data_IF_997736019362
#
_entry.id   IF_997736019362
#
_cell.length_a   1.000
_cell.length_b   1.000
_cell.length_c   1.000
_cell.angle_alpha   90.00
_cell.angle_beta   90.00
_cell.angle_gamma   90.00
#
_symmetry.space_group_name_H-M   'P 1'
#
loop_
_entity.id
_entity.type
_entity.pdbx_description
1 polymer ?
#
# COMPACT_ATOMS: atom_id res chain seq x y z
N UNK A 1 45.81 -5.29 9.96
CA UNK A 1 44.92 -5.87 10.95
C UNK A 1 44.04 -4.81 11.36
N UNK A 2 42.76 -5.62 10.19
CA UNK A 2 41.44 -4.56 10.60
C UNK A 2 40.28 -5.44 10.12
N UNK A 3 39.76 -6.78 10.16
CA UNK A 3 38.82 -7.51 9.43
C UNK A 3 38.41 -8.56 10.82
N UNK A 4 38.07 -8.06 11.71
CA UNK A 4 37.84 -9.47 13.07
C UNK A 4 36.77 -8.33 14.09
N UNK A 5 36.15 -7.17 13.94
CA UNK A 5 35.44 -5.87 14.29
C UNK A 5 34.36 -5.87 13.83
N UNK A 6 33.91 -6.57 12.63
CA UNK A 6 32.57 -6.23 12.18
C UNK A 6 31.74 -7.85 11.85
N UNK A 7 31.73 -8.79 12.44
CA UNK A 7 31.07 -9.65 12.25
C UNK A 7 30.02 -9.78 13.13
N UNK A 8 28.56 -9.55 12.64
CA UNK A 8 27.33 -9.64 12.73
C UNK A 8 26.95 -11.18 13.37
N UNK A 9 26.58 -11.76 14.59
CA UNK A 9 26.21 -12.96 15.00
C UNK A 9 24.82 -13.19 13.94
N UNK A 10 24.66 -14.06 13.57
CA UNK A 10 23.31 -14.26 12.74
C UNK A 10 22.27 -14.66 13.90
N UNK A 11 22.47 -15.44 15.04
CA UNK A 11 21.59 -16.49 15.71
C UNK A 11 20.60 -15.15 16.21
N UNK A 12 21.25 -13.91 16.93
CA UNK A 12 20.30 -12.64 17.09
C UNK A 12 18.88 -12.16 16.16
N UNK A 13 19.61 -12.44 14.93
CA UNK A 13 18.63 -11.88 13.85
C UNK A 13 17.92 -13.00 13.62
N UNK A 14 18.09 -14.10 13.60
CA UNK A 14 17.19 -15.31 13.54
C UNK A 14 16.51 -15.51 14.49
N UNK A 15 16.57 -15.12 16.09
CA UNK A 15 15.77 -15.24 17.19
C UNK A 15 14.46 -14.09 16.37
N UNK A 16 14.70 -12.89 16.16
CA UNK A 16 13.74 -12.16 15.78
C UNK A 16 13.43 -11.71 14.09
N UNK A 17 13.60 -12.98 13.63
CA UNK A 17 13.35 -13.08 11.88
C UNK A 17 11.80 -12.55 11.63
N UNK A 18 10.40 -12.98 12.36
CA UNK A 18 8.90 -12.76 12.76
C UNK A 18 9.20 -11.00 12.38
N UNK A 19 9.81 -10.57 13.17
CA UNK A 19 9.83 -9.15 13.15
C UNK A 19 10.48 -8.39 12.24
N UNK A 20 10.69 -8.49 11.42
CA UNK A 20 11.96 -8.29 10.61
C UNK A 20 11.06 -7.99 9.35
N UNK A 21 10.60 -7.09 8.54
CA UNK A 21 9.67 -6.82 7.15
C UNK A 21 10.74 -6.93 6.07
N UNK A 22 10.60 -7.60 5.21
CA UNK A 22 11.15 -8.07 3.69
C UNK A 22 10.79 -7.01 3.48
N UNK A 23 12.39 -5.85 2.22
CA UNK A 23 12.21 -4.99 1.70
C UNK A 23 12.93 -5.45 0.52
N UNK A 24 12.64 -4.64 -0.97
CA UNK A 24 13.19 -5.25 -1.59
C UNK A 24 15.12 -4.77 -2.12
N UNK A 25 14.67 -3.77 -1.66
CA UNK A 25 16.39 -2.91 -1.31
C UNK A 25 17.46 -4.29 -0.14
N UNK A 26 17.10 -4.94 0.62
CA UNK A 26 17.34 -6.08 1.82
C UNK A 26 17.85 -4.64 2.84
N UNK A 27 18.08 -4.96 3.99
CA UNK A 27 18.07 -4.52 5.05
C UNK A 27 19.72 -4.43 5.78
N UNK A 28 19.89 -3.66 6.57
CA UNK A 28 21.17 -3.72 7.17
C UNK A 28 21.39 -4.76 8.40
N UNK A 29 22.72 -5.76 7.94
CA UNK A 29 22.39 -6.73 8.98
C UNK A 29 22.63 -5.71 10.86
N UNK A 30 23.81 -5.11 10.39
CA UNK A 30 24.44 -4.37 11.76
C UNK A 30 23.68 -3.55 12.20
N UNK A 31 22.91 -2.99 11.70
CA UNK A 31 21.41 -1.86 12.33
C UNK A 31 20.45 -3.07 12.93
N UNK A 32 19.88 -3.96 12.14
CA UNK A 32 18.98 -5.13 12.83
C UNK A 32 20.33 -5.94 14.19
N UNK A 33 21.28 -6.31 13.91
CA UNK A 33 21.95 -6.67 15.28
C UNK A 33 22.07 -5.58 16.38
N UNK A 34 22.09 -3.98 15.90
CA UNK A 34 21.71 -2.73 16.62
C UNK A 34 20.37 -3.00 17.80
N UNK A 35 19.51 -3.16 16.95
CA UNK A 35 18.46 -3.32 17.58
C UNK A 35 17.68 -4.17 18.17
N UNK A 36 18.61 -5.71 18.08
CA UNK A 36 18.03 -6.34 18.58
C UNK A 36 18.90 -6.98 19.51
N UNK A 37 20.61 -6.83 19.79
CA UNK A 37 21.44 -6.88 21.03
C UNK A 37 20.65 -6.19 21.91
N UNK A 38 20.48 -5.10 21.97
CA UNK A 38 19.22 -4.18 23.19
C UNK A 38 18.51 -4.96 23.47
N UNK A 39 18.01 -6.06 23.32
CA UNK A 39 17.23 -6.81 23.85
C UNK A 39 17.52 -8.18 24.16
N UNK A 40 19.10 -8.46 23.37
CA UNK A 40 19.36 -9.88 23.87
C UNK A 40 20.42 -10.06 24.74
N UNK A 41 20.51 -9.24 25.71
CA UNK A 41 22.32 -10.04 26.03
C UNK A 41 21.37 -9.98 27.86
N UNK A 42 21.62 -10.98 28.36
CA UNK A 42 21.70 -11.49 29.92
C UNK A 42 23.24 -11.35 30.57
N UNK A 43 23.91 -10.25 30.25
CA UNK A 43 25.27 -9.97 31.13
C UNK A 43 25.33 -8.48 31.17
N UNK A 44 25.65 -8.24 32.78
CA UNK A 44 26.34 -7.32 33.54
C UNK A 44 26.25 -6.04 33.16
N UNK A 45 26.21 -5.69 32.10
CA UNK A 45 26.09 -3.95 31.72
C UNK A 45 24.78 -3.04 31.44
N UNK A 46 24.98 -1.86 32.26
CA UNK A 46 23.32 -1.15 32.63
C UNK A 46 22.53 -1.24 30.89
N UNK A 47 21.89 -1.87 31.05
CA UNK A 47 20.57 -2.04 29.67
C UNK A 47 19.86 -0.34 29.02
N UNK A 48 20.03 0.31 28.04
CA UNK A 48 19.30 0.78 26.93
C UNK A 48 17.73 -0.25 28.00
N UNK A 49 16.89 0.18 28.75
CA UNK A 49 15.54 -0.20 28.75
C UNK A 49 14.81 -0.55 26.96
N UNK A 50 13.80 -1.32 26.77
CA UNK A 50 12.91 -0.80 25.74
C UNK A 50 12.60 0.84 26.16
N UNK A 51 12.73 1.49 26.34
CA UNK A 51 12.86 2.79 27.00
C UNK A 51 13.43 3.41 26.28
N UNK A 52 14.90 2.64 26.41
CA UNK A 52 16.18 3.28 25.70
C UNK A 52 16.54 3.27 24.37
N UNK A 53 16.15 2.23 23.58
CA UNK A 53 16.13 1.94 22.41
C UNK A 53 15.10 3.56 21.84
N UNK A 54 13.66 2.92 22.71
CA UNK A 54 12.98 4.70 22.01
C UNK A 54 13.61 5.56 22.55
N UNK A 55 13.90 5.93 23.36
CA UNK A 55 15.09 7.63 23.96
C UNK A 55 16.06 8.10 22.60
N UNK A 56 16.54 6.98 22.33
CA UNK A 56 17.77 7.23 21.41
C UNK A 56 16.86 7.12 19.72
N UNK A 57 15.90 6.53 19.47
CA UNK A 57 15.37 7.01 18.37
C UNK A 57 14.62 8.41 18.18
N UNK A 58 13.43 9.00 19.56
CA UNK A 58 13.25 9.96 19.79
C UNK A 58 14.07 11.11 19.91
N UNK A 59 15.31 10.64 20.65
CA UNK A 59 16.80 12.07 20.06
C UNK A 59 16.75 12.28 18.89
N UNK A 60 17.01 11.13 18.17
CA UNK A 60 17.42 11.06 16.31
C UNK A 60 16.39 11.46 15.42
N UNK A 61 15.46 11.55 16.17
CA UNK A 61 13.83 11.87 15.68
C UNK A 61 13.70 13.59 15.77
N UNK A 62 14.05 13.80 17.30
CA UNK A 62 14.48 15.40 17.54
C UNK A 62 15.55 16.61 16.23
N UNK A 63 16.26 15.11 16.28
CA UNK A 63 17.41 15.90 15.79
C UNK A 63 16.73 16.04 13.98
N UNK A 64 16.02 15.13 13.30
CA UNK A 64 15.39 15.77 11.96
C UNK A 64 14.18 16.19 11.87
N UNK A 65 13.88 16.56 12.74
CA UNK A 65 12.37 17.07 12.89
C UNK A 65 12.73 18.48 13.22
N UNK A 66 14.31 18.98 13.91
CA UNK A 66 14.71 20.47 14.07
C UNK A 66 15.26 20.42 12.39
N UNK A 67 15.91 19.80 11.60
CA UNK A 67 16.39 20.17 10.29
C UNK A 67 15.64 20.00 9.77
N UNK A 68 14.56 19.66 9.65
CA UNK A 68 12.76 19.35 8.75
C UNK A 68 12.49 20.96 8.84
N UNK A 69 12.38 21.92 10.61
CA UNK A 69 12.21 23.27 10.48
C UNK A 69 13.04 24.20 9.56
N UNK A 70 14.28 24.31 9.92
CA UNK A 70 15.80 25.03 8.98
C UNK A 70 15.69 24.03 7.78
N UNK A 71 14.52 23.03 7.24
CA UNK A 71 14.74 22.93 5.47
C UNK A 71 14.89 24.01 4.75
N UNK A 72 14.60 25.25 4.85
CA UNK A 72 14.69 26.66 3.93
C UNK A 72 15.87 27.22 3.86
N UNK A 73 16.78 27.17 4.94
CA UNK A 73 18.18 27.60 4.76
C UNK A 73 19.13 26.17 4.17
N UNK A 74 18.77 24.98 4.07
CA UNK A 74 19.64 24.06 3.21
C UNK A 74 19.61 24.03 1.70
N UNK A 75 20.85 23.92 1.18
CA UNK A 75 21.13 23.94 0.08
C UNK A 75 20.56 22.76 -0.69
N UNK A 76 20.06 21.29 -0.27
CA UNK A 76 19.49 20.15 -0.25
C UNK A 76 17.95 20.16 0.41
N UNK A 77 17.21 20.46 0.25
CA UNK A 77 16.19 19.83 1.10
C UNK A 77 15.77 18.93 1.25
N UNK A 78 15.78 18.17 -0.47
CA UNK A 78 15.61 16.96 -0.37
C UNK A 78 16.12 15.62 0.34
N UNK A 79 17.32 16.26 0.37
CA UNK A 79 18.53 15.56 1.01
C UNK A 79 18.27 14.73 2.56
N UNK A 80 17.89 15.80 3.29
CA UNK A 80 17.23 15.73 4.61
C UNK A 80 16.13 14.74 4.71
N UNK A 81 14.93 14.50 4.18
CA UNK A 81 13.74 13.45 3.78
C UNK A 81 14.02 12.09 3.24
N UNK A 82 15.40 12.16 2.46
CA UNK A 82 16.11 11.36 1.98
C UNK A 82 16.96 10.12 3.38
N UNK A 83 17.36 11.00 3.77
CA UNK A 83 18.17 10.48 4.99
C UNK A 83 17.37 10.44 6.28
N UNK A 84 16.37 10.99 6.27
CA UNK A 84 15.22 10.48 7.64
C UNK A 84 14.50 9.68 7.73
N UNK A 85 14.03 9.38 6.12
CA UNK A 85 13.11 8.09 5.44
C UNK A 85 14.16 7.10 5.36
N UNK A 86 15.56 6.70 5.13
CA UNK A 86 16.55 5.50 5.17
C UNK A 86 16.62 5.25 7.05
N UNK A 87 16.65 6.48 8.01
CA UNK A 87 17.00 6.51 9.02
C UNK A 87 15.76 5.72 9.94
N UNK A 88 14.60 5.89 9.37
CA UNK A 88 13.64 5.58 10.30
C UNK A 88 12.96 3.90 9.60
N UNK A 89 13.35 3.79 8.20
CA UNK A 89 13.15 2.23 7.94
C UNK A 89 14.30 1.46 8.22
N UNK A 90 15.45 1.93 8.36
CA UNK A 90 16.86 0.97 9.33
C UNK A 90 16.58 1.03 10.91
N UNK A 91 15.85 2.10 11.57
CA UNK A 91 15.70 1.78 13.04
C UNK A 91 14.80 1.19 13.54
N UNK A 92 13.53 1.21 12.72
CA UNK A 92 12.47 0.03 12.83
C UNK A 92 12.32 -0.92 12.08
N UNK A 93 12.13 -2.05 12.77
CA UNK A 93 12.35 -3.57 11.85
C UNK A 93 11.07 -3.78 11.05
N UNK A 94 10.03 -3.43 11.41
CA UNK A 94 8.44 -3.24 11.33
C UNK A 94 7.92 -1.97 10.73
N UNK A 95 8.97 -0.65 10.33
CA UNK A 95 8.38 0.80 10.26
C UNK A 95 6.72 0.74 9.55
N UNK A 96 6.17 -0.36 9.13
CA UNK A 96 4.73 0.09 8.05
C UNK A 96 3.90 -0.41 9.19
N UNK A 97 3.94 -0.89 10.05
CA UNK A 97 3.30 -2.10 10.97
C UNK A 97 2.76 -0.84 12.60
N UNK A 98 4.26 -0.42 12.98
CA UNK A 98 4.55 0.40 14.02
C UNK A 98 4.36 2.37 13.44
N UNK A 99 3.02 2.51 14.35
CA UNK A 99 2.88 3.95 14.18
C UNK A 99 4.05 5.00 15.11
N UNK A 100 4.36 4.43 16.09
CA UNK A 100 5.68 5.37 16.27
C UNK A 100 6.82 5.35 15.23
N UNK A 101 6.80 4.97 14.36
CA UNK A 101 7.64 5.22 13.02
C UNK A 101 7.61 6.31 12.49
N UNK A 102 6.84 7.01 12.63
CA UNK A 102 6.17 8.13 12.04
C UNK A 102 6.06 7.83 10.50
N UNK A 103 6.37 6.75 9.61
CA UNK A 103 6.99 6.81 8.14
C UNK A 103 5.85 7.75 7.10
N UNK A 104 4.49 6.97 7.43
CA UNK A 104 3.41 7.76 6.56
C UNK A 104 3.41 9.41 6.40
N UNK A 105 3.08 9.48 8.03
CA UNK A 105 3.09 11.13 8.08
C UNK A 105 4.55 12.29 7.14
N UNK A 106 5.77 11.05 7.72
CA UNK A 106 7.09 11.60 6.80
C UNK A 106 6.77 11.45 5.24
N UNK A 107 6.00 10.21 4.71
CA UNK A 107 6.25 10.37 3.37
C UNK A 107 5.92 11.03 2.62
N UNK A 108 4.29 11.53 3.20
CA UNK A 108 3.36 12.52 2.73
C UNK A 108 3.59 13.93 2.84
N UNK A 109 4.37 14.06 3.60
CA UNK A 109 5.08 15.40 3.67
C UNK A 109 6.16 15.66 2.63
N UNK A 110 7.16 15.40 2.64
CA UNK A 110 8.20 14.90 1.57
C UNK A 110 7.40 15.04 0.30
N UNK A 111 6.54 14.06 0.00
CA UNK A 111 5.81 13.90 -1.60
C UNK A 111 5.25 15.09 -2.26
N UNK A 112 4.52 15.57 -1.20
CA UNK A 112 3.91 17.18 -1.17
C UNK A 112 4.63 18.26 -1.21
N UNK A 113 5.49 18.66 -0.60
CA UNK A 113 6.68 19.46 -0.45
C UNK A 113 6.80 19.93 -1.93
N UNK A 114 7.64 19.09 -2.72
CA UNK A 114 8.46 19.11 -3.22
C UNK A 114 7.55 18.67 -4.78
N UNK A 115 6.52 18.81 -4.76
CA UNK A 115 5.64 18.61 -6.17
C UNK A 115 5.59 19.53 -7.14
N UNK A 116 5.43 21.08 -6.62
CA UNK A 116 5.69 21.92 -7.36
C UNK A 116 7.42 22.55 -7.34
N UNK A 117 8.39 21.73 -7.18
CA UNK A 117 9.50 21.89 -7.40
C UNK A 117 9.93 21.06 -8.78
N UNK A 118 10.46 22.01 -9.76
CA UNK A 118 10.73 21.12 -11.29
C UNK A 118 11.87 20.51 -10.89
N UNK A 119 13.34 21.15 -10.00
CA UNK A 119 14.59 20.48 -9.68
C UNK A 119 13.91 19.02 -9.56
N UNK A 120 13.52 18.36 -8.56
CA UNK A 120 13.65 17.16 -7.71
C UNK A 120 12.73 16.35 -8.62
N UNK A 121 11.64 16.68 -9.83
CA UNK A 121 11.50 15.99 -10.80
C UNK A 121 11.73 14.70 -11.22
N UNK A 122 13.19 14.91 -11.77
CA UNK A 122 14.04 14.09 -12.32
C UNK A 122 15.09 13.33 -11.44
N UNK A 123 14.74 13.51 -10.14
CA UNK A 123 15.69 13.06 -8.53
C UNK A 123 15.64 11.59 -8.49
N UNK A 124 16.18 10.59 -8.85
CA UNK A 124 16.39 9.49 -8.44
C UNK A 124 15.59 9.04 -6.67
N UNK A 125 16.33 10.13 -5.66
CA UNK A 125 16.08 10.08 -4.39
C UNK A 125 14.51 10.28 -4.57
N UNK A 126 14.08 11.67 -5.44
CA UNK A 126 12.59 11.98 -4.97
C UNK A 126 11.72 10.85 -5.58
N UNK A 127 12.13 10.00 -6.45
CA UNK A 127 11.47 9.11 -6.97
C UNK A 127 11.48 7.94 -6.29
N UNK A 128 12.17 7.35 -5.48
CA UNK A 128 12.47 6.74 -4.25
C UNK A 128 11.07 7.00 -3.00
N UNK A 129 11.19 7.85 -2.72
CA UNK A 129 10.04 8.20 -1.90
C UNK A 129 8.76 7.99 -2.13
N UNK A 130 8.66 8.48 -3.41
CA UNK A 130 7.17 7.86 -4.20
C UNK A 130 7.07 6.43 -3.85
N UNK A 131 8.02 5.54 -4.47
CA UNK A 131 7.88 3.82 -4.73
C UNK A 131 7.71 4.08 -3.14
N UNK A 132 8.59 4.34 -2.45
CA UNK A 132 8.62 3.81 -1.22
C UNK A 132 6.87 3.84 -0.45
N UNK A 133 6.51 5.07 -0.94
CA UNK A 133 5.09 5.18 -0.51
C UNK A 133 3.63 5.01 -1.02
N UNK A 134 4.48 4.10 -2.59
CA UNK A 134 3.40 3.16 -3.53
C UNK A 134 3.55 1.87 -2.89
N UNK A 135 4.78 1.22 -2.39
CA UNK A 135 4.86 -0.25 -1.77
C UNK A 135 4.62 -0.02 -0.72
N UNK A 136 4.63 0.53 0.17
CA UNK A 136 4.15 0.35 1.57
C UNK A 136 2.37 1.01 2.32
N UNK A 137 2.41 2.04 1.41
CA UNK A 137 1.50 2.86 2.05
C UNK A 137 -0.49 2.90 1.12
N UNK A 138 0.10 2.83 0.02
CA UNK A 138 -1.08 3.04 -1.34
C UNK A 138 -2.22 1.63 -1.15
N UNK A 139 -3.21 2.70 -1.61
CA UNK A 139 -4.45 1.98 -1.66
C UNK A 139 -4.37 1.23 -3.33
N UNK A 140 -4.51 2.20 -3.84
CA UNK A 140 -4.91 2.10 -5.33
C UNK A 140 -3.38 3.00 -6.50
N UNK A 141 -2.09 1.58 -6.05
CA UNK A 141 -1.02 2.03 -6.74
C UNK A 141 -1.48 2.67 -7.96
N UNK A 142 -2.17 1.87 -8.81
CA UNK A 142 -2.05 2.88 -9.67
C UNK A 142 -2.12 4.30 -10.21
N UNK A 143 -3.39 4.67 -9.49
CA UNK A 143 -4.01 5.42 -9.36
C UNK A 143 -2.42 6.82 -8.95
N UNK A 144 -1.84 6.22 -7.72
CA UNK A 144 -0.41 7.14 -7.60
C UNK A 144 0.74 7.00 -8.89
N UNK A 145 0.57 5.88 -9.41
CA UNK A 145 1.68 5.71 -11.14
C UNK A 145 1.14 7.09 -11.86
N UNK A 146 -0.36 7.18 -11.98
CA UNK A 146 -1.04 7.38 -12.97
C UNK A 146 -0.89 9.29 -12.38
N UNK A 147 -0.97 9.80 -11.65
CA UNK A 147 -0.83 10.88 -10.77
C UNK A 147 0.67 11.58 -10.63
N UNK A 148 2.11 10.75 -10.55
CA UNK A 148 3.53 10.85 -11.17
C UNK A 148 3.98 11.15 -12.29
N UNK A 149 3.18 10.03 -13.13
CA UNK A 149 3.22 10.51 -15.03
C UNK A 149 2.62 12.09 -15.87
N UNK A 150 1.52 12.33 -14.40
CA UNK A 150 0.43 13.65 -15.03
C UNK A 150 1.37 14.92 -14.74
N UNK A 151 2.23 14.72 -13.45
CA UNK A 151 3.13 15.59 -13.07
C UNK A 151 4.59 15.55 -13.66
N UNK A 152 4.79 14.21 -14.42
CA UNK A 152 6.07 14.23 -15.15
C UNK A 152 6.94 14.06 -14.24
N UNK A 153 6.90 13.28 -13.00
CA UNK A 153 7.48 13.10 -11.81
C UNK A 153 8.51 11.39 -12.55
N UNK A 154 9.71 11.38 -12.51
CA UNK A 154 10.23 10.74 -12.99
C UNK A 154 10.51 9.73 -14.59
N UNK A 155 9.73 10.78 -15.42
CA UNK A 155 9.33 10.59 -16.42
C UNK A 155 10.86 10.29 -17.51
N UNK A 156 12.23 10.87 -16.87
CA UNK A 156 13.12 10.34 -17.63
C UNK A 156 13.91 9.54 -16.78
N UNK A 157 13.30 8.35 -15.86
CA UNK A 157 13.99 7.71 -14.99
C UNK A 157 13.64 5.77 -15.16
N UNK A 158 14.43 5.33 -16.10
CA UNK A 158 14.02 3.66 -15.90
C UNK A 158 13.23 3.34 -14.55
N UNK A 159 13.65 3.22 -13.57
CA UNK A 159 13.23 3.25 -12.28
C UNK A 159 11.40 3.31 -12.41
N UNK A 160 11.34 4.51 -13.07
CA UNK A 160 9.83 4.78 -12.54
C UNK A 160 9.11 3.74 -13.96
N UNK A 161 9.16 3.18 -15.08
CA UNK A 161 8.55 2.19 -15.49
C UNK A 161 9.16 1.11 -15.25
N UNK A 162 9.99 0.44 -14.83
CA UNK A 162 10.30 -0.50 -14.18
C UNK A 162 9.39 -1.23 -13.10
N UNK A 163 9.16 0.02 -11.68
CA UNK A 163 8.43 -0.61 -10.93
C UNK A 163 7.03 -0.45 -11.57
N UNK A 164 6.35 0.63 -12.14
CA UNK A 164 5.10 0.19 -12.96
C UNK A 164 5.08 -0.43 -13.30
N UNK A 165 5.39 -1.21 -14.45
CA UNK A 165 5.20 -2.22 -15.22
C UNK A 165 5.56 -3.68 -14.02
N UNK A 166 6.44 -3.15 -13.14
CA UNK A 166 6.30 -4.79 -12.18
C UNK A 166 5.04 -4.95 -10.88
N UNK A 167 4.51 -4.04 -11.01
CA UNK A 167 3.38 -3.50 -10.30
C UNK A 167 2.17 -3.86 -11.09
N UNK A 168 1.84 -3.96 -12.73
CA UNK A 168 1.40 -4.03 -13.56
C UNK A 168 1.60 -5.62 -14.20
N UNK A 169 2.28 -6.13 -14.03
CA UNK A 169 2.74 -7.79 -14.26
C UNK A 169 2.11 -8.44 -13.30
N UNK A 170 2.39 -7.90 -11.66
CA UNK A 170 1.83 -8.69 -10.34
C UNK A 170 0.74 -8.82 -10.36
N UNK A 171 -0.32 -7.62 -10.90
CA UNK A 171 -1.71 -7.55 -11.45
C UNK A 171 -2.23 -8.59 -12.32
N UNK A 172 -1.39 -9.25 -13.15
CA UNK A 172 -2.28 -9.47 -14.06
C UNK A 172 -2.39 -8.58 -15.38
N UNK A 173 -1.71 -7.67 -15.59
CA UNK A 173 -2.04 -6.29 -16.73
C UNK A 173 -1.30 -6.25 -17.23
N UNK A 174 -0.88 -7.86 -18.10
CA UNK A 174 0.62 -7.46 -18.94
C UNK A 174 0.58 -6.95 -20.47
N UNK A 175 -0.81 -6.32 -20.65
CA UNK A 175 -0.89 -5.29 -22.59
C UNK A 175 -0.61 -3.80 -21.63
N UNK A 176 -0.93 -3.70 -20.60
CA UNK A 176 -0.38 -2.18 -19.99
C UNK A 176 0.78 -1.97 -19.19
N UNK A 177 1.57 -3.35 -18.95
CA UNK A 177 3.10 -3.32 -18.84
C UNK A 177 3.77 -3.37 -19.83
N UNK A 178 3.50 -3.83 -20.88
CA UNK A 178 4.12 -3.64 -22.33
C UNK A 178 4.20 -2.29 -22.52
N UNK A 179 2.64 -2.03 -22.80
CA UNK A 179 3.16 -0.65 -23.20
C UNK A 179 3.94 0.29 -22.11
N UNK A 180 4.05 0.16 -21.04
CA UNK A 180 4.80 0.78 -20.29
C UNK A 180 5.70 0.73 -20.17
N UNK A 181 6.30 -0.69 -20.47
CA UNK A 181 8.31 -0.16 -20.96
C UNK A 181 8.39 0.42 -22.32
N UNK A 182 7.39 -0.02 -23.17
CA UNK A 182 7.45 0.48 -24.41
C UNK A 182 7.42 2.49 -24.70
N UNK A 183 6.77 2.68 -23.77
CA UNK A 183 6.56 4.30 -23.29
C UNK A 183 8.12 5.25 -22.62
N UNK A 184 8.66 3.91 -21.54
CA UNK A 184 10.10 4.41 -21.13
C UNK A 184 10.73 4.12 -22.14
N UNK A 185 10.73 3.53 -23.26
CA UNK A 185 11.83 3.42 -24.76
C UNK A 185 11.34 4.55 -25.04
N UNK A 186 10.36 5.07 -25.53
CA UNK A 186 10.24 5.90 -26.54
C UNK A 186 10.83 7.19 -26.01
N UNK A 187 10.56 7.44 -24.46
CA UNK A 187 10.99 8.51 -23.16
C UNK A 187 12.72 8.08 -23.04
N UNK A 188 13.29 7.77 -23.38
CA UNK A 188 14.93 7.48 -23.75
C UNK A 188 15.42 7.21 -22.01
N UNK A 189 14.10 6.74 -21.07
CA UNK A 189 14.55 6.73 -19.77
C UNK A 189 15.76 6.13 -19.38
N UNK A 190 16.51 6.85 -18.64
CA UNK A 190 18.03 6.57 -18.08
C UNK A 190 17.94 5.26 -16.46
N UNK A 191 19.14 4.65 -16.70
CA UNK A 191 19.99 4.26 -17.75
C UNK A 191 18.71 3.46 -18.55
N UNK A 192 19.31 3.22 -19.82
CA UNK A 192 18.23 2.59 -20.95
C UNK A 192 19.01 1.50 -21.48
N UNK A 193 20.21 0.84 -21.60
CA UNK A 193 20.22 -0.11 -21.19
C UNK A 193 19.52 -1.42 -20.17
N UNK A 194 19.87 -0.59 -19.12
CA UNK A 194 18.73 -1.24 -17.67
C UNK A 194 17.43 -1.15 -18.09
N UNK A 195 16.53 -0.65 -18.75
CA UNK A 195 15.33 -0.95 -18.80
C UNK A 195 15.15 -1.70 -19.87
N UNK A 196 16.21 -1.78 -21.17
CA UNK A 196 15.93 -2.47 -22.30
C UNK A 196 16.00 -4.03 -21.73
N UNK A 197 17.06 -4.08 -21.17
CA UNK A 197 16.94 -5.78 -20.48
C UNK A 197 16.04 -6.24 -19.34
N UNK A 198 15.39 -5.29 -18.36
CA UNK A 198 14.14 -5.37 -17.74
C UNK A 198 13.13 -5.81 -18.85
N UNK A 199 13.30 -4.84 -19.80
CA UNK A 199 11.87 -5.18 -21.00
C UNK A 199 11.96 -6.79 -21.19
N UNK A 200 14.02 -7.20 -21.84
CA UNK A 200 13.59 -8.54 -22.36
C UNK A 200 13.32 -9.71 -21.24
N UNK A 201 13.53 -9.52 -19.84
CA UNK A 201 13.12 -10.03 -19.11
C UNK A 201 11.54 -10.23 -18.73
N UNK A 202 11.17 -9.12 -18.86
CA UNK A 202 9.37 -9.07 -18.85
C UNK A 202 8.74 -9.86 -20.26
N UNK A 203 9.36 -9.51 -20.76
CA UNK A 203 9.16 -9.97 -22.50
C UNK A 203 9.51 -11.98 -22.57
N UNK A 204 10.20 -12.12 -21.78
CA UNK A 204 10.44 -13.78 -21.68
C UNK A 204 9.35 -14.26 -20.58
N UNK A 205 9.51 -13.75 -19.53
CA UNK A 205 8.12 -13.75 -18.71
C UNK A 205 6.45 -13.96 -19.05
N UNK A 206 6.17 -13.02 -20.42
CA UNK A 206 5.11 -12.93 -20.61
C UNK A 206 4.86 -14.09 -22.33
N UNK A 207 5.79 -14.69 -23.00
CA UNK A 207 6.06 -15.86 -23.42
C UNK A 207 5.71 -16.92 -22.92
N UNK A 208 6.60 -17.52 -21.58
CA UNK A 208 6.47 -18.51 -20.94
C UNK A 208 4.95 -18.58 -19.90
N UNK A 209 4.40 -17.61 -19.93
CA UNK A 209 2.78 -17.33 -19.48
C UNK A 209 2.95 -18.77 -19.85
N UNK A 210 1.88 -20.05 -18.73
CA UNK A 210 0.74 -20.73 -19.48
C UNK A 210 -0.19 -19.67 -20.12
N UNK A 211 -0.29 -19.84 -21.47
CA UNK A 211 -1.98 -19.75 -21.79
C UNK A 211 -2.50 -20.81 -21.16
N UNK A 212 -3.69 -19.93 -20.50
CA UNK A 212 -4.85 -20.98 -19.81
C UNK A 212 -5.33 -22.21 -20.67
N UNK A 213 -4.36 -23.22 -21.17
CA UNK A 213 -5.02 -24.18 -22.34
C UNK A 213 -4.40 -25.39 -21.82
N UNK A 214 -4.64 -26.11 -20.71
CA UNK A 214 -5.03 -26.94 -19.49
C UNK A 214 -6.62 -27.91 -20.13
N UNK A 215 -6.81 -29.16 -20.00
CA UNK A 215 -7.64 -29.46 -20.11
C UNK A 215 -9.05 -29.50 -19.10
N UNK A 216 -10.04 -29.22 -19.35
CA UNK A 216 -11.77 -29.10 -19.52
C UNK A 216 -11.94 -29.95 -18.31
N UNK A 217 -11.87 -29.75 -17.23
CA UNK A 217 -13.17 -30.44 -15.97
C UNK A 217 -12.61 -30.31 -14.67
N UNK A 218 -13.78 -30.09 -13.61
CA UNK A 218 -15.33 -30.32 -13.63
C UNK A 218 -15.80 -29.33 -14.73
N UNK A 219 -16.89 -30.18 -15.63
CA UNK A 219 -17.61 -28.93 -17.08
C UNK A 219 -18.82 -27.99 -15.83
N UNK A 220 -19.02 -28.16 -14.43
CA UNK A 220 -19.28 -26.85 -14.17
C UNK A 220 -19.01 -26.38 -12.76
N UNK A 221 -18.28 -25.54 -12.68
CA UNK A 221 -17.78 -25.00 -11.17
C UNK A 221 -18.92 -24.44 -10.61
N UNK A 222 -19.43 -24.03 -9.39
CA UNK A 222 -21.08 -23.39 -8.45
C UNK A 222 -20.27 -22.08 -9.22
N UNK A 223 -21.12 -22.13 -10.56
CA UNK A 223 -21.01 -20.21 -10.88
C UNK A 223 -22.11 -19.82 -9.86
N UNK A 224 -21.74 -18.81 -9.34
CA UNK A 224 -22.53 -17.95 -8.61
C UNK A 224 -23.11 -16.97 -9.50
N UNK A 225 -24.13 -16.90 -9.47
CA UNK A 225 -25.08 -16.29 -10.67
C UNK A 225 -25.04 -14.95 -10.38
N UNK A 226 -24.52 -13.98 -11.03
CA UNK A 226 -24.52 -12.53 -10.85
C UNK A 226 -26.20 -11.98 -11.02
N UNK A 227 -26.56 -11.36 -9.66
CA UNK A 227 -28.14 -10.96 -9.41
C UNK A 227 -29.16 -12.22 -9.13
N UNK A 228 -28.63 -13.21 -8.76
CA UNK A 228 -29.55 -14.25 -8.64
C UNK A 228 -30.38 -14.17 -7.01
N UNK A 229 -31.79 -14.52 -7.52
CA UNK A 229 -32.79 -14.46 -6.45
C UNK A 229 -32.43 -15.56 -5.75
N UNK A 230 -32.26 -14.89 -3.91
CA UNK A 230 -31.88 -15.94 -3.10
C UNK A 230 -32.85 -16.80 -2.27
N UNK A 231 -33.06 -17.81 -3.26
CA UNK A 231 -33.46 -18.86 -2.39
C UNK A 231 -33.41 -19.46 -1.14
N UNK A 232 -33.78 -20.04 -0.40
CA UNK A 232 -32.94 -20.52 0.70
C UNK A 232 -33.74 -22.01 0.61
N UNK A 233 -33.10 -23.02 0.18
CA UNK A 233 -33.99 -24.29 0.21
C UNK A 233 -34.22 -25.26 1.29
N UNK A 234 -33.88 -24.28 2.54
CA UNK A 234 -34.43 -24.82 3.84
C UNK A 234 -35.53 -24.20 4.71
N UNK A 235 -35.84 -22.84 3.94
CA UNK A 235 -36.98 -22.35 4.60
C UNK A 235 -37.99 -23.00 5.03
N UNK A 236 -39.23 -23.39 5.98
CA UNK A 236 -39.63 -23.62 6.17
C UNK A 236 -41.00 -23.09 5.53
N UNK A 237 -41.97 -23.82 4.76
CA UNK A 237 -43.31 -23.42 4.47
C UNK A 237 -43.90 -22.32 4.80
N UNK A 238 -43.70 -21.75 6.45
CA UNK A 238 -44.67 -20.56 7.12
C UNK A 238 -43.59 -19.89 7.43
N UNK A 239 -42.67 -19.65 7.25
CA UNK A 239 -41.64 -18.69 7.67
C UNK A 239 -42.29 -16.95 6.78
N UNK A 240 -43.19 -16.55 7.54
CA UNK A 240 -43.43 -15.10 7.20
C UNK A 240 -42.33 -13.86 7.00
N UNK A 241 -42.62 -13.44 5.55
CA UNK A 241 -40.98 -12.85 4.45
C UNK A 241 -40.79 -11.45 5.86
N UNK A 242 -39.37 -11.90 6.46
CA UNK A 242 -38.40 -10.52 7.22
C UNK A 242 -38.60 -9.43 6.45
N UNK A 243 -39.22 -8.41 6.78
CA UNK A 243 -39.72 -6.88 6.03
C UNK A 243 -38.14 -6.12 5.67
N UNK A 244 -37.19 -7.04 6.34
CA UNK A 244 -36.04 -6.35 5.87
C UNK A 244 -35.08 -6.93 4.83
N UNK A 245 -35.60 -7.74 4.19
CA UNK A 245 -34.90 -8.79 2.93
C UNK A 245 -35.37 -7.71 1.97
N UNK A 246 -34.34 -7.03 1.18
CA UNK A 246 -34.26 -6.19 -0.22
C UNK A 246 -35.07 -7.12 -1.34
N UNK A 247 -36.08 -7.17 -1.54
CA UNK A 247 -37.27 -7.99 -2.51
C UNK A 247 -36.58 -7.62 -3.61
N UNK A 248 -35.78 -8.11 -4.56
CA UNK A 248 -36.02 -7.92 -5.98
C UNK A 248 -37.00 -7.67 -6.71
N UNK A 249 -37.49 -6.94 -7.54
CA UNK A 249 -38.37 -6.49 -8.47
C UNK A 249 -38.79 -7.82 -9.31
N UNK A 250 -40.44 -8.24 -9.04
CA UNK A 250 -40.64 -9.32 -10.03
C UNK A 250 -41.00 -8.86 -11.21
N UNK A 251 -39.73 -9.86 -11.59
CA UNK A 251 -39.41 -10.29 -13.33
C UNK A 251 -40.71 -10.83 -14.02
N UNK A 252 -41.78 -9.98 -14.17
CA UNK A 252 -42.44 -10.29 -15.48
C UNK A 252 -44.16 -9.67 -15.64
N UNK A 253 -43.65 -8.82 -16.56
CA UNK A 253 -43.85 -7.67 -17.08
C UNK A 253 -43.19 -7.21 -18.02
N UNK A 254 -43.39 -7.42 -19.94
CA UNK A 254 -42.82 -6.44 -20.58
C UNK A 254 -42.63 -4.75 -20.30
N UNK A 255 -41.58 -4.24 -20.34
CA UNK A 255 -40.32 -3.00 -20.38
C UNK A 255 -42.08 -2.17 -21.51
N UNK A 256 -42.51 -1.41 -20.24
CA UNK A 256 -43.28 -0.19 -20.99
C UNK A 256 -42.45 0.46 -21.89
N UNK A 257 -41.95 0.64 -23.06
CA UNK A 257 -41.28 1.45 -23.68
C UNK A 257 -42.22 2.47 -23.32
N UNK A 258 -41.66 3.50 -22.50
CA UNK A 258 -41.85 4.96 -22.87
C UNK A 258 -41.84 5.77 -23.78
N UNK A 259 -42.75 6.04 -24.49
CA UNK A 259 -42.51 6.55 -25.92
C UNK A 259 -43.08 7.93 -25.58
N UNK A 260 -41.26 8.82 -24.88
CA UNK A 260 -41.20 10.31 -25.40
C UNK A 260 -40.66 10.19 -26.39
N UNK A 261 -41.52 10.79 -27.65
CA UNK A 261 -41.23 11.57 -28.59
C UNK A 261 -40.54 12.52 -28.75
N UNK A 262 -39.46 12.83 -27.77
CA UNK A 262 -38.55 13.54 -27.87
C UNK A 262 -37.07 12.90 -28.97
N UNK A 263 -36.52 14.02 -29.91
CA UNK A 263 -35.17 13.06 -30.46
C UNK A 263 -34.05 12.85 -29.53
N UNK A 264 -33.83 11.75 -29.14
CA UNK A 264 -32.57 11.10 -28.23
C UNK A 264 -31.50 11.21 -28.98
N UNK A 265 -30.70 12.16 -27.93
CA UNK A 265 -28.88 12.54 -29.27
C UNK A 265 -28.62 10.68 -29.08
N UNK A 266 -28.30 10.64 -30.20
CA UNK A 266 -27.69 9.25 -30.68
C UNK A 266 -26.21 8.88 -30.29
N UNK A 267 -25.99 7.69 -29.62
CA UNK A 267 -24.96 7.95 -29.01
C UNK A 267 -23.64 7.27 -29.46
N UNK A 268 -22.70 8.43 -30.21
CA UNK A 268 -21.32 7.92 -30.93
C UNK A 268 -21.02 6.07 -30.68
N UNK A 269 -20.73 5.78 -31.53
CA UNK A 269 -20.37 4.80 -31.80
C UNK A 269 -19.05 4.03 -32.32
N UNK A 270 -17.99 3.97 -31.64
CA UNK A 270 -16.48 3.64 -32.75
C UNK A 270 -16.07 2.62 -33.57
N UNK A 271 -17.31 1.47 -33.55
CA UNK A 271 -17.46 1.18 -35.36
C UNK A 271 -16.96 1.01 -36.26
N UNK A 272 -16.91 2.25 -36.57
CA UNK A 272 -16.32 2.68 -37.68
C UNK A 272 -14.82 2.84 -37.97
N UNK A 273 -14.09 3.40 -36.92
CA UNK A 273 -12.57 3.71 -36.80
C UNK A 273 -11.67 2.88 -36.05
N UNK A 274 -10.68 2.44 -36.83
CA UNK A 274 -9.49 1.38 -36.87
C UNK A 274 -8.67 1.79 -36.22
N UNK A 275 -8.51 2.72 -35.92
CA UNK A 275 -7.65 3.73 -34.85
C UNK A 275 -8.49 4.13 -33.90
N UNK A 276 -7.94 3.79 -32.30
CA UNK A 276 -8.47 4.59 -31.00
C UNK A 276 -8.07 5.64 -31.50
N UNK A 277 -8.86 6.99 -31.03
CA UNK A 277 -9.13 8.45 -31.12
C UNK A 277 -8.26 8.42 -29.98
N UNK A 278 -7.38 9.93 -30.87
CA UNK A 278 -6.65 10.43 -29.28
C UNK A 278 -7.20 10.50 -27.91
N UNK A 279 -6.58 10.06 -27.18
CA UNK A 279 -6.42 10.28 -25.77
C UNK A 279 -7.21 11.48 -25.41
N UNK A 280 -8.17 12.50 -25.02
CA UNK A 280 -8.68 13.28 -24.37
C UNK A 280 -7.58 13.87 -23.33
N UNK A 281 -6.92 14.70 -23.99
CA UNK A 281 -5.65 15.47 -22.99
C UNK A 281 -6.13 17.05 -22.86
N UNK A 282 -7.64 16.46 -22.00
CA UNK A 282 -8.65 17.84 -21.64
C UNK A 282 -8.57 17.90 -20.27
N UNK A 283 -7.57 18.82 -19.67
CA UNK A 283 -7.87 19.08 -17.99
C UNK A 283 -7.26 18.28 -17.22
N UNK A 284 -6.40 18.74 -16.25
CA UNK A 284 -5.57 18.33 -15.65
C UNK A 284 -6.34 18.70 -13.60
N UNK A 285 -7.40 19.31 -13.97
CA UNK A 285 -8.05 19.95 -12.69
C UNK A 285 -8.65 18.59 -12.10
N UNK A 286 -8.12 18.33 -10.43
CA UNK A 286 -8.40 17.64 -9.75
C UNK A 286 -7.72 16.39 -9.84
N UNK A 287 -6.37 16.63 -10.15
CA UNK A 287 -5.49 15.97 -9.92
C UNK A 287 -4.44 17.01 -9.43
N UNK A 288 -4.43 17.94 -8.82
CA UNK A 288 -3.39 18.70 -7.95
C UNK A 288 -2.64 18.15 -6.85
N UNK A 289 -3.62 16.81 -6.34
CA UNK A 289 -3.13 16.57 -5.25
C UNK A 289 -3.87 15.11 -4.59
N UNK A 290 -2.95 14.14 -4.56
CA UNK A 290 -3.11 12.74 -3.97
C UNK A 290 -3.79 12.52 -2.75
N UNK A 291 -3.93 13.59 -1.90
CA UNK A 291 -4.41 13.20 -0.59
C UNK A 291 -3.83 13.14 0.53
N UNK A 292 -4.25 12.70 1.55
CA UNK A 292 -3.61 11.87 2.66
C UNK A 292 -4.51 10.09 2.32
N UNK A 293 -3.75 9.34 2.94
CA UNK A 293 -4.10 7.79 2.53
C UNK A 293 -5.95 7.86 3.73
N UNK A 294 -5.50 8.26 4.89
CA UNK A 294 -6.87 8.94 5.57
C UNK A 294 -8.31 9.69 5.06
N UNK A 295 -7.85 10.32 4.29
CA UNK A 295 -8.90 11.09 3.68
C UNK A 295 -9.63 10.44 2.61
N UNK A 296 -8.95 9.63 1.75
CA UNK A 296 -9.19 8.08 0.54
C UNK A 296 -10.28 7.53 1.27
N UNK A 297 -9.77 7.20 2.50
CA UNK A 297 -10.17 5.38 2.98
C UNK A 297 -11.50 6.37 4.45
N UNK A 298 -11.70 7.55 4.57
CA UNK A 298 -12.74 7.43 5.43
C UNK A 298 -13.96 7.30 5.15
N UNK A 299 -14.56 6.75 4.34
CA UNK A 299 -15.92 6.41 3.91
C UNK A 299 -15.66 4.98 4.19
N UNK A 300 -14.87 4.17 3.94
CA UNK A 300 -14.43 2.83 3.72
C UNK A 300 -14.02 2.47 5.08
N UNK A 301 -13.78 2.88 6.21
CA UNK A 301 -13.04 2.82 7.43
C UNK A 301 -13.89 3.45 8.47
N UNK A 302 -14.95 2.47 9.28
CA UNK A 302 -15.00 3.12 10.45
C UNK A 302 -14.76 3.15 11.32
N UNK A 303 -14.61 4.56 12.24
CA UNK A 303 -13.97 5.20 13.39
C UNK A 303 -14.14 4.08 14.50
N UNK A 304 -12.75 3.73 15.25
CA UNK A 304 -13.06 2.98 16.83
C UNK A 304 -13.41 3.48 17.52
N UNK A 305 -14.83 2.77 17.95
CA UNK A 305 -15.38 2.88 19.20
C UNK A 305 -14.09 2.88 20.54
N UNK A 306 -14.25 3.22 21.58
CA UNK A 306 -13.76 2.92 22.28
C UNK A 306 -14.29 1.51 23.15
N UNK A 307 -13.16 0.59 23.69
CA UNK A 307 -13.62 -0.23 24.19
C UNK A 307 -13.83 0.20 25.88
N UNK A 308 -14.43 0.67 26.19
CA UNK A 308 -15.33 1.02 27.15
C UNK A 308 -16.19 0.10 27.33
N UNK A 309 -16.34 -1.18 27.61
CA UNK A 309 -17.08 -2.49 28.02
C UNK A 309 -18.69 -1.84 27.94
N UNK A 310 -19.17 -2.21 26.90
CA UNK A 310 -20.81 -2.06 26.88
C UNK A 310 -21.39 -2.86 27.86
N UNK A 311 -21.23 -2.93 28.98
CA UNK A 311 -22.11 -3.53 30.36
C UNK A 311 -23.10 -3.51 30.02
N UNK A 312 -23.21 -4.80 29.49
CA UNK A 312 -25.42 -4.56 29.86
C UNK A 312 -25.96 -4.75 30.63
N UNK A 313 -27.10 -3.63 30.97
CA UNK A 313 -27.51 -3.22 32.54
C UNK A 313 -28.18 -4.65 32.49
N UNK A 314 -27.48 -5.50 32.70
CA UNK A 314 -28.27 -6.96 33.44
C UNK A 314 -28.36 -6.27 35.26
N UNK A 315 -29.89 -6.66 35.37
CA UNK A 315 -30.53 -5.77 35.91
C UNK A 315 -30.15 -7.11 37.49
N UNK A 316 -30.13 -6.16 38.86
CA UNK A 316 -29.53 -6.57 39.85
C UNK A 316 -29.64 -8.31 40.02
N UNK A 317 -28.92 -9.16 39.33
CA UNK A 317 -28.38 -10.54 40.19
C UNK A 317 -28.28 -10.50 41.63
N UNK A 318 -28.72 -11.19 42.23
CA UNK A 318 -28.43 -11.74 43.42
C UNK A 318 -26.76 -12.00 43.57
N UNK A 319 -25.72 -11.78 44.74
CA UNK A 319 -24.55 -11.95 44.59
C UNK A 319 -24.42 -13.50 44.53
N UNK A 320 -23.24 -13.82 43.81
CA UNK A 320 -22.69 -15.16 44.37
C UNK A 320 -22.08 -15.70 45.30
N UNK A 321 -22.82 -16.46 46.04
CA UNK A 321 -22.35 -17.06 47.18
C UNK A 321 -21.40 -17.30 47.76
N UNK A 322 -20.39 -17.89 46.67
CA UNK A 322 -19.06 -18.40 46.56
C UNK A 322 -18.31 -17.32 45.75
N UNK A 323 -17.08 -16.84 46.28
CA UNK A 323 -15.93 -16.12 45.68
C UNK A 323 -14.75 -17.21 45.38
N UNK A 324 -14.54 -17.47 44.13
CA UNK A 324 -13.21 -18.07 43.72
C UNK A 324 -12.11 -17.70 44.54
N UNK A 325 -11.44 -18.15 44.97
CA UNK A 325 -10.26 -18.11 46.13
C UNK A 325 -8.83 -17.50 44.77
N UNK A 326 -8.53 -16.45 44.85
CA UNK A 326 -7.32 -16.17 44.16
C UNK A 326 -5.99 -16.05 45.04
N UNK A 327 -5.02 -17.00 44.59
CA UNK A 327 -3.96 -17.28 45.87
C UNK A 327 -3.16 -16.47 45.43
N UNK A 328 -2.92 -15.81 46.73
CA UNK A 328 -1.37 -14.77 46.29
C UNK A 328 -0.48 -15.08 47.23
N UNK A 329 0.91 -15.69 46.54
CA UNK A 329 1.85 -15.77 46.99
C UNK A 329 2.73 -14.97 48.56
N UNK A 330 2.97 -15.67 49.39
CA UNK A 330 3.49 -14.68 50.63
C UNK A 330 4.97 -14.06 50.38
N UNK A 331 5.03 -13.05 50.31
CA UNK A 331 6.37 -12.32 50.11
C UNK A 331 7.91 -13.10 50.15
#
# INVERSE_FOLDING_TARGET
MAASEELVDFDIIEAQKENVQSLPGGRSARELARIFSAGSNGDKISLPSPNGTRNINDAMRQEFECELQSIGESDDPLDVYDRYVKWTLNAYPSAQATAESGLLPLLEQATKSFLSSSHYRNDPRYLRLWLHYVQLFSDAPRETFAFLARHKIGESLALFYEEFAGWLEGAGRWSQADEVYRLGMDREARPVERLARKYSEFQFRYDQRPQDTGPSSPALPPVRPALAAKTNPFAPSDASPDAQASRPPPQTGGAAKTKSGKPKMAIFSDADSAAPGPATSGSTKGWESIGSIRDRKKENEVAAKPWAGETLKVGKKAAPTQKMAIFRDED
#
